data_IF_552890302120
#
_entry.id   IF_552890302120
#
_cell.length_a   1.000
_cell.length_b   1.000
_cell.length_c   1.000
_cell.angle_alpha   90.00
_cell.angle_beta   90.00
_cell.angle_gamma   90.00
#
_symmetry.space_group_name_H-M   'P 1'
#
loop_
_entity.id
_entity.type
_entity.pdbx_description
1 polymer ?
#
# COMPACT_ATOMS: atom_id res chain seq x y z
N UNK A 1 -29.07 53.99 -13.55
CA UNK A 1 -27.90 55.53 -13.86
C UNK A 1 -26.86 54.82 -14.69
N UNK A 2 -26.51 56.02 -15.32
CA UNK A 2 -25.70 55.81 -16.48
C UNK A 2 -23.74 54.86 -16.07
N UNK A 3 -23.21 54.43 -17.22
CA UNK A 3 -21.65 54.22 -17.37
C UNK A 3 -21.36 55.41 -17.05
N UNK A 4 -19.90 55.99 -17.16
CA UNK A 4 -18.89 56.44 -17.47
C UNK A 4 -17.73 56.23 -16.44
N UNK A 5 -16.60 56.46 -16.40
CA UNK A 5 -15.23 56.34 -17.78
C UNK A 5 -13.95 56.18 -16.95
N UNK A 6 -13.31 55.45 -17.57
CA UNK A 6 -12.15 55.40 -18.53
C UNK A 6 -11.24 56.52 -17.88
N UNK A 7 -9.83 55.53 -18.29
CA UNK A 7 -8.38 56.32 -18.36
C UNK A 7 -7.16 55.27 -17.90
N UNK A 8 -6.90 54.32 -19.11
CA UNK A 8 -5.74 54.88 -19.44
C UNK A 8 -4.50 55.20 -19.15
N UNK A 9 -3.68 54.12 -19.91
CA UNK A 9 -1.86 54.28 -19.78
C UNK A 9 -0.88 54.89 -18.49
N UNK A 10 0.44 54.80 -18.57
CA UNK A 10 1.40 54.58 -19.62
C UNK A 10 2.62 53.88 -18.59
N UNK A 11 3.49 53.60 -19.73
CA UNK A 11 5.19 53.22 -19.34
C UNK A 11 6.11 52.93 -18.32
N UNK A 12 6.82 51.67 -18.65
CA UNK A 12 8.43 51.81 -19.06
C UNK A 12 9.22 52.48 -17.86
N UNK A 13 9.93 51.17 -18.31
CA UNK A 13 11.54 51.41 -16.83
C UNK A 13 11.88 50.09 -16.39
N UNK A 14 12.69 49.14 -16.99
CA UNK A 14 14.04 48.92 -17.15
C UNK A 14 14.82 48.40 -16.25
N UNK A 15 15.49 47.14 -15.89
CA UNK A 15 16.88 46.82 -15.30
C UNK A 15 17.23 45.39 -14.76
N UNK A 16 17.79 44.68 -16.23
CA UNK A 16 18.65 44.31 -16.67
C UNK A 16 19.50 44.22 -15.07
N UNK A 17 20.06 43.34 -14.85
CA UNK A 17 21.47 43.04 -13.50
C UNK A 17 21.68 41.94 -13.79
N UNK A 18 22.58 41.42 -14.91
CA UNK A 18 23.70 40.54 -15.39
C UNK A 18 24.21 39.79 -13.90
N UNK A 19 24.85 38.91 -13.94
CA UNK A 19 25.60 37.87 -13.16
C UNK A 19 25.83 36.96 -13.27
N UNK A 20 26.76 36.26 -14.48
CA UNK A 20 27.39 34.64 -14.15
C UNK A 20 28.38 34.87 -13.05
N UNK A 21 27.63 33.65 -11.88
CA UNK A 21 29.24 32.67 -11.19
C UNK A 21 29.55 31.59 -11.29
N UNK A 22 30.52 31.28 -11.79
CA UNK A 22 31.46 30.35 -12.38
C UNK A 22 31.35 29.65 -10.93
N UNK A 23 31.38 28.10 -11.89
CA UNK A 23 32.93 27.49 -10.96
C UNK A 23 32.63 26.59 -9.40
N UNK A 24 32.21 25.41 -9.20
CA UNK A 24 32.82 24.48 -7.95
C UNK A 24 31.75 23.15 -8.38
N UNK A 25 33.08 21.86 -9.41
CA UNK A 25 34.14 21.29 -8.83
C UNK A 25 33.34 20.17 -7.94
N UNK A 26 33.83 18.52 -8.38
CA UNK A 26 33.12 17.52 -8.12
C UNK A 26 33.76 17.45 -6.22
N UNK A 27 32.82 16.25 -5.73
CA UNK A 27 33.48 14.91 -5.14
C UNK A 27 32.79 13.95 -4.84
N UNK A 28 32.59 13.34 -6.25
CA UNK A 28 32.75 12.05 -5.78
C UNK A 28 33.10 10.73 -4.42
N UNK A 29 31.75 10.34 -3.77
CA UNK A 29 32.22 9.47 -2.79
C UNK A 29 31.60 8.22 -3.00
N UNK A 30 32.16 7.13 -3.44
CA UNK A 30 31.91 5.61 -3.51
C UNK A 30 32.38 5.24 -2.41
N UNK A 31 31.38 4.08 -1.62
CA UNK A 31 31.62 3.37 -0.59
C UNK A 31 30.91 2.13 -0.97
N UNK A 32 31.64 0.75 -1.48
CA UNK A 32 31.14 0.07 -1.81
C UNK A 32 31.28 -1.15 0.28
N UNK A 33 30.16 -1.51 0.77
CA UNK A 33 30.69 -2.46 1.82
C UNK A 33 29.60 -3.78 1.00
N UNK A 34 30.48 -5.02 1.01
CA UNK A 34 29.53 -6.20 0.01
C UNK A 34 29.70 -6.75 1.69
N UNK A 35 28.55 -7.71 1.90
CA UNK A 35 28.29 -8.24 2.91
C UNK A 35 27.51 -9.54 2.29
N UNK A 36 28.12 -10.97 2.53
CA UNK A 36 28.43 -12.66 1.84
C UNK A 36 26.87 -13.42 2.88
N UNK A 37 26.31 -14.21 1.65
CA UNK A 37 25.88 -15.13 2.22
C UNK A 37 25.62 -16.18 2.99
N UNK A 38 24.69 -16.58 4.20
CA UNK A 38 24.97 -17.70 5.06
C UNK A 38 23.53 -18.55 4.90
N UNK A 39 23.51 -19.69 4.07
CA UNK A 39 22.64 -20.44 3.64
C UNK A 39 23.31 -21.80 5.07
N UNK A 40 22.79 -21.92 5.76
CA UNK A 40 22.08 -23.35 6.58
C UNK A 40 20.61 -23.70 6.96
N UNK A 41 19.88 -24.13 6.14
CA UNK A 41 20.26 -25.87 6.09
C UNK A 41 20.43 -26.67 7.52
N UNK A 42 19.59 -27.53 7.64
CA UNK A 42 19.21 -28.48 8.45
C UNK A 42 18.85 -29.28 9.80
N UNK A 43 17.83 -29.67 9.63
CA UNK A 43 17.44 -30.70 11.22
C UNK A 43 18.49 -31.78 11.26
N UNK A 44 18.50 -32.22 12.37
CA UNK A 44 18.89 -33.59 13.23
C UNK A 44 18.66 -33.30 14.69
N UNK A 45 17.94 -34.00 14.99
CA UNK A 45 17.40 -34.90 16.39
C UNK A 45 18.45 -35.22 17.50
N UNK A 46 17.73 -34.90 18.63
CA UNK A 46 18.42 -35.19 20.29
C UNK A 46 16.90 -35.43 21.16
N UNK A 47 16.81 -36.49 21.69
CA UNK A 47 15.87 -36.51 22.65
C UNK A 47 16.64 -36.71 24.02
N UNK A 48 15.57 -36.75 25.03
CA UNK A 48 14.99 -37.63 26.23
C UNK A 48 16.40 -36.72 27.61
N UNK A 49 15.16 -35.82 28.54
CA UNK A 49 15.22 -36.82 29.56
C UNK A 49 14.13 -35.92 30.27
N UNK A 50 12.76 -36.03 30.92
CA UNK A 50 12.62 -36.72 31.89
C UNK A 50 12.25 -35.82 33.55
N UNK A 51 10.99 -35.61 33.76
CA UNK A 51 10.61 -35.29 35.13
C UNK A 51 9.21 -35.15 35.29
N UNK A 52 9.32 -36.64 36.07
CA UNK A 52 7.12 -36.89 36.38
C UNK A 52 7.17 -36.44 37.78
N UNK A 53 6.10 -36.21 37.49
CA UNK A 53 4.97 -36.59 38.88
C UNK A 53 3.78 -35.96 38.86
N UNK A 54 2.43 -36.39 37.90
CA UNK A 54 1.56 -37.29 38.68
C UNK A 54 0.39 -36.36 39.65
N UNK A 55 -0.77 -36.12 38.59
CA UNK A 55 -2.07 -36.83 39.35
C UNK A 55 -3.33 -36.84 38.51
N UNK A 56 -3.98 -37.72 38.59
CA UNK A 56 -4.69 -38.66 37.88
C UNK A 56 -6.34 -37.78 38.12
N UNK A 57 -7.12 -37.63 37.05
CA UNK A 57 -8.50 -38.52 37.29
C UNK A 57 -9.04 -38.53 35.46
N UNK A 58 -9.24 -39.81 35.49
CA UNK A 58 -10.40 -40.23 34.39
C UNK A 58 -11.32 -39.46 33.74
N UNK A 59 -11.19 -39.65 32.76
CA UNK A 59 -12.60 -40.14 31.30
C UNK A 59 -12.30 -40.59 30.23
N UNK A 60 -12.36 -42.38 30.08
CA UNK A 60 -12.23 -42.81 28.79
C UNK A 60 -13.13 -42.98 28.36
N UNK A 61 -13.22 -42.76 27.04
CA UNK A 61 -14.38 -43.53 25.97
C UNK A 61 -14.10 -43.17 25.08
N UNK A 62 -13.28 -45.06 24.30
CA UNK A 62 -12.81 -44.71 23.01
C UNK A 62 -13.43 -44.99 21.53
N UNK A 63 -12.99 -44.47 20.78
CA UNK A 63 -12.98 -45.06 19.32
C UNK A 63 -11.88 -44.79 18.17
N UNK A 64 -11.33 -45.82 17.86
CA UNK A 64 -10.46 -45.56 16.80
C UNK A 64 -11.49 -45.31 15.97
N UNK A 65 -10.87 -44.34 14.64
CA UNK A 65 -10.58 -44.85 13.68
C UNK A 65 -9.58 -44.18 12.79
N UNK A 66 -8.32 -45.39 12.36
CA UNK A 66 -7.43 -44.84 11.11
C UNK A 66 -7.83 -43.94 9.80
N UNK A 67 -7.36 -43.34 9.56
CA UNK A 67 -7.43 -43.05 8.45
C UNK A 67 -5.71 -42.48 7.46
N UNK A 68 -5.19 -43.05 7.10
CA UNK A 68 -3.92 -42.50 6.87
C UNK A 68 -4.32 -42.24 5.16
N UNK A 69 -3.91 -41.03 5.18
CA UNK A 69 -3.93 -40.69 3.80
C UNK A 69 -2.92 -39.46 3.57
N UNK A 70 -1.94 -40.25 3.21
CA UNK A 70 -0.80 -39.22 2.42
C UNK A 70 -0.91 -38.49 1.39
N UNK A 71 -1.34 -37.47 1.64
CA UNK A 71 -1.40 -36.17 0.64
C UNK A 71 -0.06 -35.88 1.30
N UNK A 72 1.25 -35.95 0.27
CA UNK A 72 2.36 -35.05 -0.40
C UNK A 72 1.55 -34.23 -1.59
N UNK A 73 1.01 -33.15 -1.02
CA UNK A 73 0.65 -31.95 -1.76
C UNK A 73 2.48 -31.91 -2.12
N UNK A 74 3.06 -32.31 -3.21
CA UNK A 74 4.27 -31.46 -3.97
C UNK A 74 3.22 -30.35 -4.77
N UNK A 75 3.23 -29.27 -3.88
CA UNK A 75 2.37 -28.24 -4.51
C UNK A 75 3.59 -27.70 -5.50
N UNK A 76 3.92 -28.67 -6.48
CA UNK A 76 5.09 -27.75 -7.90
C UNK A 76 3.86 -26.92 -7.99
N UNK A 77 4.69 -25.62 -7.61
CA UNK A 77 4.49 -24.08 -8.15
C UNK A 77 4.96 -24.13 -9.29
N UNK A 78 4.47 -24.67 -10.38
CA UNK A 78 4.22 -24.25 -11.81
C UNK A 78 3.89 -23.10 -11.51
N UNK A 79 5.03 -22.20 -11.78
CA UNK A 79 4.45 -21.07 -12.02
C UNK A 79 4.03 -20.87 -13.91
N UNK A 80 2.17 -21.17 -14.08
CA UNK A 80 2.01 -21.30 -15.27
C UNK A 80 2.21 -19.38 -15.65
N UNK A 81 2.96 -19.87 -16.75
CA UNK A 81 3.29 -18.71 -17.55
C UNK A 81 2.21 -17.83 -18.08
N UNK A 82 1.56 -17.25 -17.57
CA UNK A 82 0.33 -16.65 -18.01
C UNK A 82 -0.92 -16.28 -17.24
N UNK A 83 -0.60 -16.48 -16.25
CA UNK A 83 -2.06 -16.44 -15.30
C UNK A 83 -2.58 -15.64 -14.77
N UNK A 84 -3.63 -14.84 -15.65
CA UNK A 84 -4.23 -13.34 -15.12
C UNK A 84 -4.79 -13.04 -14.19
N UNK A 85 -5.09 -14.06 -13.10
CA UNK A 85 -6.03 -14.21 -11.77
C UNK A 85 -5.67 -14.94 -10.34
N UNK A 86 -5.82 -14.43 -9.48
CA UNK A 86 -5.29 -15.31 -8.33
C UNK A 86 -6.11 -16.97 -8.20
N UNK A 87 -5.45 -17.86 -7.84
CA UNK A 87 -6.52 -19.04 -7.70
C UNK A 87 -7.88 -18.97 -7.12
N UNK A 88 -8.10 -18.32 -5.70
CA UNK A 88 -9.48 -17.98 -5.58
C UNK A 88 -9.90 -16.63 -5.35
N UNK A 89 -10.54 -16.29 -6.91
CA UNK A 89 -11.02 -15.21 -7.09
C UNK A 89 -11.79 -14.03 -6.01
N UNK A 90 -12.93 -14.84 -5.39
CA UNK A 90 -13.80 -14.66 -4.93
C UNK A 90 -13.04 -14.00 -3.39
N UNK A 91 -12.46 -15.06 -2.85
CA UNK A 91 -11.34 -14.90 -1.42
C UNK A 91 -10.87 -13.28 -1.74
N UNK A 92 -9.83 -13.40 -2.68
CA UNK A 92 -9.21 -12.08 -3.41
C UNK A 92 -10.00 -10.70 -3.40
N UNK A 93 -11.30 -10.79 -4.02
CA UNK A 93 -12.07 -9.84 -4.56
C UNK A 93 -12.55 -9.30 -3.42
N UNK A 94 -13.35 -10.20 -2.15
CA UNK A 94 -13.57 -9.50 -1.15
C UNK A 94 -12.73 -8.83 0.20
N UNK A 95 -11.31 -9.53 -0.05
CA UNK A 95 -10.23 -8.68 0.76
C UNK A 95 -9.88 -7.83 -0.17
N UNK A 96 -9.82 -7.48 -1.11
CA UNK A 96 -9.61 -6.20 -1.83
C UNK A 96 -10.77 -4.85 -1.38
N UNK A 97 -11.42 -5.36 -1.41
CA UNK A 97 -13.04 -4.28 -1.10
C UNK A 97 -12.60 -4.40 0.38
N UNK A 98 -12.47 -4.77 1.14
CA UNK A 98 -12.83 -4.98 2.42
C UNK A 98 -11.83 -3.99 3.44
N UNK A 99 -10.24 -4.13 2.60
CA UNK A 99 -9.12 -3.41 2.73
C UNK A 99 -9.15 -2.30 2.22
N UNK A 100 -9.66 -1.84 1.07
CA UNK A 100 -9.44 -0.93 0.66
C UNK A 100 -10.86 0.16 1.07
N UNK A 101 -11.79 -0.41 1.71
CA UNK A 101 -12.59 0.65 2.10
C UNK A 101 -12.67 0.90 3.15
N UNK A 102 -11.64 -0.07 4.20
CA UNK A 102 -11.22 0.45 5.26
C UNK A 102 -9.90 1.68 5.34
N UNK A 103 -8.90 1.05 4.18
CA UNK A 103 -8.12 1.94 4.00
C UNK A 103 -8.16 3.57 4.11
N UNK A 104 -9.44 3.39 3.57
CA UNK A 104 -9.94 5.14 3.08
C UNK A 104 -11.10 5.17 4.19
N UNK A 105 -11.51 4.81 5.46
CA UNK A 105 -12.43 5.12 6.04
C UNK A 105 -11.47 6.17 7.00
N UNK A 106 -12.18 7.16 7.46
CA UNK A 106 -11.53 8.30 8.42
C UNK A 106 -11.05 7.60 9.70
N UNK A 107 -11.87 6.57 10.31
CA UNK A 107 -11.98 5.86 11.42
C UNK A 107 -10.77 5.15 11.74
N UNK A 108 -10.40 4.90 10.74
CA UNK A 108 -9.67 3.40 10.52
C UNK A 108 -8.06 4.49 10.89
N UNK A 109 -7.46 3.89 12.44
CA UNK A 109 -5.87 4.54 12.87
C UNK A 109 -4.93 4.43 11.88
N UNK A 110 -4.08 5.56 11.71
CA UNK A 110 -3.01 5.74 10.40
C UNK A 110 -2.29 3.99 10.68
N UNK A 111 -1.68 3.36 11.73
CA UNK A 111 -0.95 2.39 11.80
C UNK A 111 -1.79 1.27 11.10
N UNK A 112 -3.04 0.96 11.40
CA UNK A 112 -3.51 0.02 10.49
C UNK A 112 -3.78 0.51 8.91
N UNK A 113 -4.20 1.76 8.59
CA UNK A 113 -3.78 2.24 7.46
C UNK A 113 -2.75 1.78 6.31
N UNK A 114 -1.57 1.96 7.44
CA UNK A 114 -0.78 2.00 7.20
C UNK A 114 -0.22 -0.03 6.56
N UNK A 115 -0.93 -0.70 7.32
CA UNK A 115 -1.10 -2.01 6.91
C UNK A 115 -1.37 -2.72 6.01
N UNK A 116 -2.47 -1.75 5.44
CA UNK A 116 -3.37 -1.38 4.52
C UNK A 116 -2.78 -1.29 3.17
N UNK A 117 -1.46 -0.92 3.17
CA UNK A 117 -0.52 0.11 1.86
C UNK A 117 0.70 -0.81 1.77
N UNK A 118 0.61 -0.81 0.74
CA UNK A 118 2.11 -1.45 0.08
C UNK A 118 3.19 -0.53 0.86
N UNK A 119 3.97 -0.92 1.12
CA UNK A 119 5.23 -0.21 1.51
C UNK A 119 4.52 0.56 2.97
N UNK A 120 3.89 0.51 2.95
CA UNK A 120 2.53 1.43 4.28
C UNK A 120 3.71 1.94 5.72
N UNK A 121 4.74 1.40 5.92
CA UNK A 121 5.90 1.64 6.97
C UNK A 121 6.73 2.86 6.54
N UNK A 122 7.32 2.67 5.25
CA UNK A 122 7.70 3.76 4.49
C UNK A 122 7.04 5.39 4.13
N UNK A 123 5.66 4.99 4.91
CA UNK A 123 4.51 5.82 4.52
C UNK A 123 3.71 6.50 5.42
N UNK A 124 4.26 6.02 6.33
CA UNK A 124 3.54 6.32 8.02
C UNK A 124 3.32 8.09 7.92
N UNK A 125 4.63 9.26 7.71
CA UNK A 125 4.95 10.22 7.58
C UNK A 125 3.37 10.81 6.77
N UNK A 126 3.79 10.11 5.58
CA UNK A 126 2.81 10.86 4.95
C UNK A 126 1.28 10.67 4.97
N UNK A 127 1.06 9.19 5.18
CA UNK A 127 -0.55 9.23 6.10
C UNK A 127 -0.80 9.69 6.96
N UNK A 128 -0.04 10.11 8.06
CA UNK A 128 0.09 11.33 9.13
C UNK A 128 -0.33 12.99 8.88
N UNK A 129 0.61 13.19 7.78
CA UNK A 129 0.47 14.79 7.09
C UNK A 129 -1.09 14.45 6.88
N UNK A 130 -1.22 13.91 6.20
CA UNK A 130 -2.50 13.87 5.19
C UNK A 130 -4.26 14.03 6.11
N UNK A 131 -3.65 12.51 7.06
CA UNK A 131 -5.01 12.85 8.14
C UNK A 131 -5.41 13.82 8.76
N UNK A 132 -4.24 14.97 9.06
CA UNK A 132 -4.66 16.69 9.59
C UNK A 132 -5.11 17.48 8.47
N UNK A 133 -5.28 17.42 7.00
CA UNK A 133 -5.87 17.92 6.27
C UNK A 133 -7.20 17.54 5.94
N UNK A 134 -8.14 18.88 6.13
CA UNK A 134 -9.41 18.37 6.38
C UNK A 134 -10.46 18.26 4.93
N UNK A 135 -9.39 18.41 3.74
CA UNK A 135 -9.60 18.26 2.39
C UNK A 135 -9.51 16.81 2.22
N UNK A 136 -8.82 16.13 2.79
CA UNK A 136 -8.27 14.27 2.36
C UNK A 136 -8.36 13.72 3.68
N UNK A 137 -8.34 14.08 4.97
CA UNK A 137 -8.60 13.42 5.70
C UNK A 137 -9.95 12.55 5.99
N UNK A 138 -10.53 12.94 5.85
CA UNK A 138 -12.68 13.08 5.65
C UNK A 138 -13.02 11.80 4.35
N UNK A 139 -11.88 11.83 3.54
CA UNK A 139 -12.51 10.96 2.20
C UNK A 139 -12.79 9.49 3.04
N UNK A 140 -13.89 8.86 2.13
CA UNK A 140 -14.55 7.67 1.97
C UNK A 140 -14.41 6.82 0.94
N UNK A 141 -14.00 5.72 0.54
CA UNK A 141 -14.00 5.15 -0.45
C UNK A 141 -15.09 4.33 -0.42
N UNK A 142 -16.06 3.44 -1.74
CA UNK A 142 -16.65 2.63 -2.23
C UNK A 142 -16.13 1.55 -2.96
N UNK A 143 -16.28 0.63 -2.95
CA UNK A 143 -15.84 -0.16 -3.93
C UNK A 143 -17.17 -0.46 -4.79
N UNK A 144 -16.50 -0.23 -6.19
CA UNK A 144 -17.80 -0.44 -7.45
C UNK A 144 -17.38 -1.71 -8.35
N UNK A 145 -16.41 -1.29 -8.48
CA UNK A 145 -15.63 -2.94 -9.32
C UNK A 145 -14.03 -3.64 -8.96
N UNK A 146 -13.82 -4.75 -8.69
CA UNK A 146 -12.41 -5.16 -8.97
C UNK A 146 -12.44 -6.43 -10.03
N UNK A 147 -11.43 -5.76 -10.50
CA UNK A 147 -10.58 -6.81 -12.27
C UNK A 147 -9.41 -6.74 -11.91
N UNK A 148 -9.25 -8.46 -11.76
CA UNK A 148 -7.46 -8.84 -11.39
C UNK A 148 -6.65 -8.30 -13.02
N UNK A 149 -5.64 -8.08 -12.91
CA UNK A 149 -4.42 -8.38 -14.00
C UNK A 149 -3.86 -9.01 -13.60
N UNK A 150 -3.07 -9.74 -12.96
CA UNK A 150 -2.12 -10.94 -12.42
C UNK A 150 -2.42 -11.55 -11.12
N UNK A 151 -2.22 -12.15 -11.08
CA UNK A 151 -2.32 -13.21 -9.76
C UNK A 151 -2.12 -12.71 -8.16
N UNK A 152 -0.90 -11.14 -8.63
CA UNK A 152 -1.14 -10.60 -7.41
C UNK A 152 -1.32 -8.68 -7.66
N UNK A 153 -2.06 -8.98 -8.33
CA UNK A 153 -2.39 -7.06 -9.19
C UNK A 153 -4.19 -7.11 -9.24
N UNK A 154 -4.45 -5.83 -8.80
CA UNK A 154 -6.16 -6.03 -9.26
C UNK A 154 -6.16 -4.37 -9.91
N UNK A 155 -6.52 -3.69 -10.47
CA UNK A 155 -7.43 -2.75 -10.91
C UNK A 155 -9.00 -2.75 -9.94
N UNK A 156 -9.21 -1.22 -9.04
CA UNK A 156 -10.16 -1.22 -8.19
C UNK A 156 -11.27 0.06 -8.84
N UNK A 157 -12.56 0.05 -9.41
CA UNK A 157 -13.32 0.55 -9.61
C UNK A 157 -13.82 1.10 -8.21
N UNK A 158 -13.82 2.60 -8.18
CA UNK A 158 -14.43 3.08 -6.34
C UNK A 158 -15.07 4.72 -6.85
N UNK A 159 -16.00 4.97 -6.07
CA UNK A 159 -16.52 5.89 -5.26
C UNK A 159 -15.81 6.64 -3.86
N UNK A 160 -15.32 8.29 -4.28
CA UNK A 160 -15.00 8.59 -3.37
C UNK A 160 -16.22 9.50 -2.60
N UNK A 161 -16.27 9.47 -1.31
CA UNK A 161 -16.97 10.79 -0.73
C UNK A 161 -16.10 11.45 0.11
N UNK A 162 -16.78 12.75 0.25
CA UNK A 162 -16.35 13.69 1.46
C UNK A 162 -17.84 14.09 2.08
N UNK A 163 -17.19 13.78 3.43
CA UNK A 163 -18.51 14.19 4.36
C UNK A 163 -19.87 13.30 3.84
N UNK A 164 -19.60 12.58 3.67
CA UNK A 164 -21.35 11.93 2.91
C UNK A 164 -21.25 11.84 1.31
N UNK A 165 -20.91 12.87 0.71
CA UNK A 165 -21.24 13.28 -0.66
C UNK A 165 -20.41 12.68 -1.69
N UNK A 166 -20.72 12.16 -2.62
CA UNK A 166 -19.68 11.48 -3.48
C UNK A 166 -19.57 12.96 -4.28
N UNK A 167 -17.78 12.84 -4.57
CA UNK A 167 -17.68 13.42 -5.24
C UNK A 167 -16.57 13.45 -6.35
N UNK A 168 -16.15 12.08 -6.44
CA UNK A 168 -15.80 11.36 -7.72
C UNK A 168 -16.71 9.98 -8.01
N UNK A 169 -17.23 9.63 -8.51
CA UNK A 169 -18.06 8.60 -8.72
C UNK A 169 -17.43 7.47 -9.27
N UNK A 170 -16.28 7.37 -10.06
CA UNK A 170 -15.58 6.54 -10.82
C UNK A 170 -14.13 6.57 -10.71
N UNK A 171 -13.18 6.55 -9.45
CA UNK A 171 -12.06 7.09 -9.46
C UNK A 171 -11.63 4.86 -9.49
N UNK A 172 -10.54 5.58 -10.17
CA UNK A 172 -9.70 4.19 -10.93
C UNK A 172 -8.22 3.97 -9.73
N UNK A 173 -7.98 2.86 -9.57
CA UNK A 173 -6.65 2.61 -8.81
C UNK A 173 -5.97 0.98 -8.68
N UNK A 174 -4.72 0.54 -8.24
CA UNK A 174 -4.27 -0.14 -7.98
C UNK A 174 -4.14 -0.94 -6.77
N UNK A 175 -4.82 -2.20 -6.38
CA UNK A 175 -4.38 -2.87 -5.68
C UNK A 175 -3.13 -3.94 -5.86
N UNK A 176 -2.45 -4.52 -5.08
CA UNK A 176 -1.12 -5.80 -4.57
C UNK A 176 -1.38 -6.63 -3.67
N UNK A 177 -0.84 -7.83 -3.62
CA UNK A 177 -1.17 -9.09 -2.94
C UNK A 177 0.61 -8.59 -1.95
N UNK A 178 0.78 -8.40 -0.68
CA UNK A 178 1.94 -8.06 -0.42
C UNK A 178 1.70 -8.95 1.02
N UNK A 179 2.52 -9.70 1.21
CA UNK A 179 2.96 -10.44 2.55
C UNK A 179 1.71 -11.82 2.65
N UNK A 180 0.76 -12.11 1.14
CA UNK A 180 -0.71 -12.49 1.64
C UNK A 180 -1.95 -11.73 1.94
N UNK A 181 -1.66 -10.08 2.10
CA UNK A 181 -2.54 -9.47 2.17
C UNK A 181 -3.09 -8.70 1.18
N UNK A 182 -3.95 -8.29 0.52
CA UNK A 182 -4.31 -7.24 -0.64
C UNK A 182 -4.30 -6.20 -0.21
N UNK A 183 -3.57 -4.98 -0.59
CA UNK A 183 -3.47 -3.43 -0.10
C UNK A 183 -3.52 -2.72 -1.31
N UNK A 184 -3.64 -1.30 -0.90
CA UNK A 184 -3.97 -0.37 -1.86
C UNK A 184 -2.23 -0.09 -2.12
N UNK A 185 -2.07 -0.29 -3.42
CA UNK A 185 -1.16 0.20 -4.23
C UNK A 185 -0.36 1.38 -3.46
N UNK A 186 1.29 1.24 -3.38
CA UNK A 186 1.94 2.87 -3.39
C UNK A 186 1.30 3.73 -4.51
N UNK A 187 1.75 3.74 -5.70
CA UNK A 187 1.10 4.08 -6.53
C UNK A 187 -0.17 5.12 -6.84
N UNK A 188 -1.56 4.37 -6.25
CA UNK A 188 -2.60 4.79 -6.03
C UNK A 188 -2.93 5.92 -5.09
N UNK A 189 -2.15 5.24 -4.24
CA UNK A 189 -2.07 6.67 -3.12
C UNK A 189 -1.04 8.11 -3.58
N UNK A 190 0.10 8.32 -3.89
CA UNK A 190 1.04 8.58 -4.42
C UNK A 190 0.02 9.49 -5.90
N UNK A 191 -0.84 8.92 -6.26
CA UNK A 191 -1.30 9.82 -7.56
C UNK A 191 -2.34 10.28 -7.06
N UNK A 192 -3.08 10.08 -6.32
CA UNK A 192 -4.48 10.49 -5.41
C UNK A 192 -3.80 12.25 -4.49
N UNK A 193 -2.64 11.88 -3.79
CA UNK A 193 -1.76 12.85 -2.95
C UNK A 193 -1.59 14.03 -4.01
N UNK A 194 -0.56 13.79 -4.99
CA UNK A 194 -0.33 14.81 -6.02
C UNK A 194 -1.82 15.42 -6.62
N UNK A 195 -2.42 14.98 -6.67
CA UNK A 195 -4.28 15.63 -7.30
C UNK A 195 -4.28 16.20 -6.38
N UNK A 196 -4.76 15.74 -4.86
CA UNK A 196 -4.51 16.49 -3.78
C UNK A 196 -4.03 17.97 -3.64
N UNK A 197 -2.13 17.72 -3.04
CA UNK A 197 -1.38 18.74 -3.04
C UNK A 197 -1.36 19.72 -4.16
N UNK A 198 -1.37 19.97 -5.35
CA UNK A 198 -1.95 20.46 -6.25
C UNK A 198 -0.49 20.46 -6.96
N UNK A 199 -0.11 21.38 -7.84
CA UNK A 199 1.21 21.38 -8.87
C UNK A 199 1.99 22.01 -7.86
N UNK A 200 2.11 21.88 -6.74
CA UNK A 200 3.37 22.73 -5.52
C UNK A 200 4.72 22.04 -5.72
N UNK A 201 4.94 21.10 -7.06
CA UNK A 201 6.43 20.51 -7.26
C UNK A 201 7.42 20.17 -5.83
N UNK A 202 6.77 20.19 -4.49
CA UNK A 202 7.19 19.20 -3.60
C UNK A 202 7.08 18.14 -3.46
N UNK A 203 8.51 16.94 -4.07
CA UNK A 203 8.48 15.68 -3.26
C UNK A 203 7.76 14.94 -2.30
N UNK A 204 6.70 13.90 -2.40
CA UNK A 204 5.99 13.53 -1.52
C UNK A 204 7.10 12.19 -0.60
N UNK A 205 7.85 12.19 0.26
CA UNK A 205 8.87 11.04 0.83
C UNK A 205 8.01 9.83 0.68
N UNK A 206 8.61 8.75 -0.13
CA UNK A 206 8.09 7.66 -0.52
C UNK A 206 7.12 7.53 -1.98
N UNK A 207 7.20 8.35 -2.56
CA UNK A 207 6.20 8.29 -3.74
C UNK A 207 7.16 8.86 -5.00
N UNK A 208 8.91 9.03 -4.70
CA UNK A 208 9.33 8.94 -5.95
C UNK A 208 10.05 7.50 -5.60
#
# INVERSE_FOLDING_TARGET
MHVRQSGTRDTRGTRQGGGPVLRSASVLLALLLAGTVAACSSSTSGSTASGSASASVSALESALASASASLSASASAGASAGATAPADQATAKNQVTANWEKFFDPSTPIPEKASLLQNGDALLPVLQGFSQDPRVGQVKAKVTDVTFTSPTGATVTYELSLQGTVVEPSATGQAVLENGTWKVSRSTLCGLLTQAGGASGTPIPGCS
#
